data_IF_708503901494
#
_entry.id   IF_708503901494
#
_cell.length_a   1.000
_cell.length_b   1.000
_cell.length_c   1.000
_cell.angle_alpha   90.00
_cell.angle_beta   90.00
_cell.angle_gamma   90.00
#
_symmetry.space_group_name_H-M   'P 1'
#
loop_
_entity.id
_entity.type
_entity.pdbx_description
1 polymer ?
#
# COMPACT_ATOMS: atom_id res chain seq x y z
N UNK A 1 -0.39 102.31 -35.45
CA UNK A 1 1.49 102.27 -34.58
C UNK A 1 1.49 100.47 -34.28
N UNK A 2 1.95 100.06 -35.21
CA UNK A 2 2.47 98.40 -35.22
C UNK A 2 3.61 98.48 -34.89
N UNK A 3 3.66 97.54 -34.16
CA UNK A 3 5.55 96.46 -34.02
C UNK A 3 4.95 95.17 -33.52
N UNK A 4 4.88 94.25 -34.91
CA UNK A 4 4.95 93.15 -35.45
C UNK A 4 6.85 92.88 -34.86
N UNK A 5 6.49 91.83 -33.86
CA UNK A 5 8.18 91.16 -33.16
C UNK A 5 8.00 89.72 -33.67
N UNK A 6 8.43 89.75 -34.85
CA UNK A 6 8.86 88.50 -36.06
C UNK A 6 9.62 88.09 -34.85
N UNK A 7 9.75 85.90 -33.97
CA UNK A 7 10.64 85.27 -33.42
C UNK A 7 11.47 84.63 -34.26
N UNK A 8 12.11 84.54 -34.10
CA UNK A 8 13.04 83.61 -34.86
C UNK A 8 12.63 82.14 -34.82
N UNK A 9 12.38 81.34 -36.09
CA UNK A 9 12.28 80.33 -36.19
C UNK A 9 14.33 79.47 -35.38
N UNK A 10 13.91 78.65 -34.84
CA UNK A 10 14.71 77.98 -34.33
C UNK A 10 14.87 76.77 -35.19
N UNK A 11 15.33 76.45 -36.45
CA UNK A 11 15.74 74.90 -37.02
C UNK A 11 16.62 74.42 -36.28
N UNK A 12 16.02 73.40 -35.22
CA UNK A 12 16.39 72.59 -34.40
C UNK A 12 17.01 71.24 -35.94
N UNK A 13 18.66 71.83 -36.00
CA UNK A 13 19.04 70.31 -36.88
C UNK A 13 19.03 69.23 -36.16
N UNK A 14 18.32 68.61 -37.24
CA UNK A 14 18.23 66.80 -36.96
C UNK A 14 19.07 66.21 -36.75
N UNK A 15 19.30 65.58 -35.13
CA UNK A 15 20.54 64.95 -34.77
C UNK A 15 20.86 63.59 -35.30
N UNK A 16 21.88 63.69 -36.24
CA UNK A 16 22.05 62.79 -36.50
C UNK A 16 22.28 61.22 -35.59
N UNK A 17 21.89 60.89 -35.05
CA UNK A 17 21.44 59.64 -34.44
C UNK A 17 22.27 58.31 -35.20
N UNK A 18 23.71 57.83 -35.12
CA UNK A 18 24.37 57.06 -36.03
C UNK A 18 23.44 56.07 -34.91
N UNK A 19 22.49 54.61 -36.05
CA UNK A 19 22.07 53.27 -35.61
C UNK A 19 22.54 53.27 -34.93
N UNK A 20 22.64 52.31 -33.13
CA UNK A 20 23.47 51.36 -32.64
C UNK A 20 23.29 50.40 -33.23
N UNK A 21 24.64 50.00 -33.17
CA UNK A 21 25.32 48.87 -33.74
C UNK A 21 23.78 47.66 -33.12
N UNK A 22 23.64 46.90 -34.11
CA UNK A 22 22.88 46.12 -33.92
C UNK A 22 23.38 44.38 -33.52
N UNK A 23 24.77 44.88 -33.34
CA UNK A 23 25.56 43.28 -33.06
C UNK A 23 25.07 43.15 -31.52
N UNK A 24 25.36 44.36 -30.35
CA UNK A 24 25.28 43.79 -29.13
C UNK A 24 23.98 43.44 -28.68
N UNK A 25 22.95 43.78 -29.39
CA UNK A 25 21.45 43.44 -28.71
C UNK A 25 21.84 41.84 -29.14
N UNK A 26 22.04 41.27 -30.78
CA UNK A 26 21.99 40.12 -30.97
C UNK A 26 23.12 39.33 -30.04
N UNK A 27 24.02 39.73 -29.54
CA UNK A 27 25.18 38.68 -28.96
C UNK A 27 24.38 38.87 -27.39
N UNK A 28 23.59 39.74 -27.00
CA UNK A 28 23.38 39.37 -25.51
C UNK A 28 21.92 38.51 -25.67
N UNK A 29 20.85 39.11 -26.90
CA UNK A 29 19.69 37.75 -26.86
C UNK A 29 20.54 36.45 -26.91
N UNK A 30 21.33 36.04 -27.63
CA UNK A 30 22.30 34.88 -27.95
C UNK A 30 23.15 34.37 -26.33
N UNK A 31 23.44 35.40 -25.98
CA UNK A 31 23.94 34.52 -24.36
C UNK A 31 22.66 34.59 -23.33
N UNK A 32 21.74 35.24 -23.72
CA UNK A 32 20.86 35.26 -22.85
C UNK A 32 20.06 33.53 -22.83
N UNK A 33 19.94 32.93 -24.16
CA UNK A 33 19.23 31.65 -24.61
C UNK A 33 20.01 31.05 -24.33
N UNK A 34 21.73 30.91 -24.22
CA UNK A 34 22.24 29.78 -23.75
C UNK A 34 22.35 29.77 -22.91
N UNK A 35 22.40 31.07 -21.60
CA UNK A 35 22.49 30.95 -20.59
C UNK A 35 20.76 30.23 -19.36
N UNK A 36 19.63 30.35 -20.62
CA UNK A 36 18.99 30.13 -20.06
C UNK A 36 18.72 29.02 -20.18
N UNK A 37 19.34 28.00 -21.22
CA UNK A 37 19.11 27.09 -21.30
C UNK A 37 19.68 25.92 -20.56
N UNK A 38 20.99 26.52 -20.59
CA UNK A 38 21.63 26.05 -19.49
C UNK A 38 21.28 26.05 -17.71
N UNK A 39 21.13 26.69 -17.56
CA UNK A 39 19.98 27.06 -16.24
C UNK A 39 18.87 25.83 -16.48
N UNK A 40 18.39 25.68 -17.32
CA UNK A 40 16.94 25.11 -17.49
C UNK A 40 17.83 23.16 -17.14
N UNK A 41 18.81 23.26 -18.21
CA UNK A 41 19.51 21.98 -17.76
C UNK A 41 20.03 21.69 -16.56
N UNK A 42 20.61 22.30 -16.15
CA UNK A 42 21.27 22.21 -15.02
C UNK A 42 20.61 22.01 -13.69
N UNK A 43 19.35 23.10 -13.20
CA UNK A 43 18.10 22.98 -12.82
C UNK A 43 17.00 22.34 -12.51
N UNK A 44 16.59 21.24 -14.21
CA UNK A 44 16.00 20.47 -14.46
C UNK A 44 15.28 19.41 -13.08
N UNK A 45 14.62 20.14 -12.16
CA UNK A 45 14.70 19.03 -10.86
C UNK A 45 14.28 17.56 -11.75
N UNK A 46 15.24 16.83 -11.96
CA UNK A 46 14.66 15.22 -12.11
C UNK A 46 12.68 15.31 -12.04
N UNK A 47 12.17 15.14 -12.90
CA UNK A 47 10.89 15.00 -13.05
C UNK A 47 10.52 13.70 -11.59
N UNK A 48 9.99 14.20 -10.80
CA UNK A 48 9.65 13.51 -9.75
C UNK A 48 8.39 13.05 -10.63
N UNK A 49 8.20 11.22 -10.76
CA UNK A 49 7.49 10.94 -11.12
C UNK A 49 5.68 11.73 -11.01
N UNK A 50 5.04 11.98 -12.03
CA UNK A 50 3.62 12.04 -11.62
C UNK A 50 2.94 11.92 -10.47
N UNK A 51 3.23 12.90 -9.82
CA UNK A 51 2.06 12.33 -8.66
C UNK A 51 0.94 13.25 -8.86
N UNK A 52 -0.45 12.11 -8.78
CA UNK A 52 -1.47 12.80 -9.09
C UNK A 52 -1.69 14.09 -8.28
N UNK A 53 -2.44 15.07 -8.69
CA UNK A 53 -3.09 16.46 -7.85
C UNK A 53 -3.81 15.67 -6.40
N UNK A 54 -3.09 16.41 -5.46
CA UNK A 54 -4.32 15.86 -4.24
C UNK A 54 -5.26 15.68 -4.45
N UNK A 55 -6.49 16.52 -4.94
CA UNK A 55 -7.63 16.10 -5.37
C UNK A 55 -7.66 15.06 -5.96
N UNK A 56 -7.29 14.46 -7.18
CA UNK A 56 -7.06 13.22 -7.46
C UNK A 56 -6.85 12.32 -6.54
N UNK A 57 -5.76 12.57 -5.84
CA UNK A 57 -5.52 11.28 -5.14
C UNK A 57 -7.01 11.31 -3.91
N UNK A 58 -7.17 12.26 -3.48
CA UNK A 58 -8.59 12.24 -2.66
C UNK A 58 -9.64 11.26 -3.25
N UNK A 59 -9.70 11.83 -4.34
CA UNK A 59 -10.85 10.86 -5.05
C UNK A 59 -10.40 9.43 -5.46
N UNK A 60 -9.22 9.23 -5.61
CA UNK A 60 -8.75 7.74 -5.61
C UNK A 60 -8.94 6.96 -4.43
N UNK A 61 -8.84 7.22 -2.95
CA UNK A 61 -8.68 7.37 -1.68
C UNK A 61 -10.55 6.50 -1.53
N UNK A 62 -10.81 8.20 -1.50
CA UNK A 62 -12.07 7.95 -1.58
C UNK A 62 -13.54 7.03 -2.37
N UNK A 63 -12.88 6.64 -3.67
CA UNK A 63 -13.25 5.66 -4.34
C UNK A 63 -12.79 4.07 -3.82
N UNK A 64 -11.46 3.88 -3.61
CA UNK A 64 -10.98 2.64 -2.67
C UNK A 64 -11.73 2.50 -1.76
N UNK A 65 -12.14 3.91 -0.55
CA UNK A 65 -12.98 3.46 0.70
C UNK A 65 -14.31 3.08 0.32
N UNK A 66 -14.82 3.13 -0.46
CA UNK A 66 -16.15 2.95 -1.16
C UNK A 66 -16.45 1.85 -1.43
N UNK A 67 -15.25 1.27 -2.24
CA UNK A 67 -14.89 -0.13 -3.04
C UNK A 67 -14.39 -0.82 -1.79
N UNK A 68 -14.27 -0.37 -0.72
CA UNK A 68 -13.39 -1.62 0.70
C UNK A 68 -14.62 -1.76 2.02
N UNK A 69 -16.01 -0.68 1.58
CA UNK A 69 -17.17 -0.95 2.67
C UNK A 69 -17.82 -2.39 2.20
N UNK A 70 -17.46 -3.32 1.23
CA UNK A 70 -17.47 -4.86 1.14
C UNK A 70 -16.45 -5.61 1.85
N UNK A 71 -15.46 -4.96 2.24
CA UNK A 71 -14.47 -6.08 3.37
C UNK A 71 -14.68 -5.61 4.69
N UNK A 72 -14.53 -6.42 5.69
CA UNK A 72 -14.57 -5.93 6.84
C UNK A 72 -13.49 -6.48 7.61
N UNK A 73 -12.72 -5.80 8.24
CA UNK A 73 -11.30 -5.70 9.08
C UNK A 73 -11.40 -6.95 10.00
N UNK A 74 -11.51 -8.22 10.46
CA UNK A 74 -11.74 -8.49 11.48
C UNK A 74 -10.41 -8.44 12.67
N UNK A 75 -10.89 -8.57 13.65
CA UNK A 75 -10.02 -8.46 15.02
C UNK A 75 -9.20 -9.65 14.86
N UNK A 76 -8.09 -9.32 15.23
CA UNK A 76 -6.93 -10.57 15.78
C UNK A 76 -5.78 -10.30 16.66
N UNK A 77 -5.72 -11.74 17.64
CA UNK A 77 -5.48 -11.39 18.78
C UNK A 77 -4.29 -12.71 18.65
N UNK A 78 -3.30 -12.10 19.34
CA UNK A 78 -2.46 -13.51 20.43
C UNK A 78 -2.91 -14.14 21.04
N UNK A 79 -3.01 -14.95 21.04
CA UNK A 79 -3.84 -15.89 22.29
C UNK A 79 -2.59 -17.32 23.04
N UNK A 80 -2.32 -17.79 24.17
CA UNK A 80 -1.58 -19.01 24.46
C UNK A 80 -2.02 -19.66 23.83
N UNK A 81 -1.00 -20.90 23.76
CA UNK A 81 -0.85 -22.15 22.85
C UNK A 81 -2.11 -22.88 23.51
N UNK A 82 -3.44 -23.22 23.03
CA UNK A 82 -4.43 -24.05 23.02
C UNK A 82 -4.48 -25.46 22.20
N UNK A 83 -4.20 -26.57 23.12
CA UNK A 83 -4.40 -27.71 22.49
C UNK A 83 -5.76 -28.00 21.75
N UNK A 84 -5.66 -27.65 20.97
CA UNK A 84 -6.75 -27.92 19.55
C UNK A 84 -6.30 -29.32 19.14
N UNK A 85 -7.94 -30.21 19.22
CA UNK A 85 -7.78 -32.10 18.71
C UNK A 85 -7.89 -31.82 17.35
N UNK A 86 -8.30 -31.18 16.59
CA UNK A 86 -8.84 -30.92 15.10
C UNK A 86 -7.79 -30.15 14.24
N UNK A 87 -6.49 -30.15 13.98
CA UNK A 87 -5.62 -29.02 13.39
C UNK A 87 -5.40 -29.73 12.22
N UNK A 88 -5.73 -29.15 10.62
CA UNK A 88 -4.61 -29.66 9.44
C UNK A 88 -3.34 -28.78 9.60
N UNK A 89 -2.41 -29.26 9.13
CA UNK A 89 -1.19 -28.63 8.08
C UNK A 89 -1.82 -28.62 6.79
N UNK A 90 -1.82 -26.81 6.70
CA UNK A 90 -2.14 -26.24 5.31
C UNK A 90 -1.24 -26.72 4.62
N UNK A 91 -0.78 -27.19 3.46
CA UNK A 91 0.32 -26.94 2.21
C UNK A 91 0.07 -25.30 1.43
N UNK A 92 1.60 -24.87 1.46
CA UNK A 92 1.68 -23.71 0.87
C UNK A 92 2.32 -24.20 -0.77
N UNK A 93 1.54 -22.84 -1.45
CA UNK A 93 1.83 -23.16 -2.61
C UNK A 93 2.83 -22.07 -2.99
N UNK A 94 3.58 -22.22 -3.77
CA UNK A 94 4.82 -21.30 -3.84
C UNK A 94 4.17 -20.46 -5.28
N UNK A 95 4.49 -19.07 -4.60
CA UNK A 95 3.72 -17.80 -5.69
C UNK A 95 4.65 -18.00 -6.84
N UNK A 96 3.67 -17.66 -8.13
CA UNK A 96 4.08 -17.36 -9.34
C UNK A 96 3.95 -16.29 -9.69
N UNK A 97 3.35 -15.08 -9.28
CA UNK A 97 3.11 -13.57 -9.45
C UNK A 97 3.65 -12.75 -8.44
N UNK A 98 3.74 -11.68 -8.77
CA UNK A 98 3.53 -10.83 -7.33
C UNK A 98 2.43 -10.12 -6.69
N UNK A 99 2.66 -10.24 -5.41
CA UNK A 99 1.47 -9.90 -4.44
C UNK A 99 -0.15 -9.28 -5.10
N UNK A 100 0.58 -8.26 -5.59
CA UNK A 100 -0.61 -7.34 -6.11
C UNK A 100 -1.40 -7.99 -7.56
N UNK A 101 -1.07 -8.66 -8.01
CA UNK A 101 -1.90 -9.84 -8.70
C UNK A 101 -2.72 -10.57 -8.06
N UNK A 102 -2.03 -11.20 -7.16
CA UNK A 102 -3.00 -12.07 -6.10
C UNK A 102 -4.06 -11.13 -5.28
N UNK A 103 -3.65 -10.40 -4.99
CA UNK A 103 -4.84 -9.84 -4.09
C UNK A 103 -6.17 -8.96 -5.24
N UNK A 104 -7.17 -9.16 -4.17
CA UNK A 104 -8.42 -8.17 -4.91
C UNK A 104 -7.89 -6.83 -5.39
N UNK A 105 -8.24 -6.21 -6.56
CA UNK A 105 -7.71 -4.84 -6.88
C UNK A 105 -8.07 -3.65 -5.55
N UNK A 106 -9.41 -3.87 -5.18
CA UNK A 106 -9.88 -3.41 -4.29
C UNK A 106 -9.19 -3.12 -2.84
N UNK A 107 -8.35 -4.05 -2.80
CA UNK A 107 -7.63 -4.10 -1.48
C UNK A 107 -6.23 -3.55 -1.83
N UNK A 108 -5.47 -3.55 -2.71
CA UNK A 108 -4.24 -3.15 -3.04
C UNK A 108 -4.57 -1.51 -3.44
N UNK A 109 -5.59 -1.61 -4.01
CA UNK A 109 -5.70 0.60 -3.75
C UNK A 109 -6.45 1.35 -1.83
N UNK A 110 -6.51 0.16 -0.87
CA UNK A 110 -6.76 0.23 0.53
C UNK A 110 -5.12 0.60 1.07
N UNK A 111 -4.25 -0.80 0.42
CA UNK A 111 -3.37 -0.52 1.41
C UNK A 111 -2.45 0.79 1.42
N UNK A 112 -2.17 1.21 2.11
CA UNK A 112 -1.76 3.02 2.09
C UNK A 112 -0.22 2.57 1.69
N UNK A 113 0.30 1.57 1.87
CA UNK A 113 1.68 1.09 1.49
C UNK A 113 2.06 0.14 1.10
N UNK A 114 2.82 -0.73 -0.55
CA UNK A 114 3.21 -2.10 -0.17
C UNK A 114 2.77 -2.68 0.79
N UNK A 115 2.32 -3.57 1.92
CA UNK A 115 2.61 -4.43 2.55
C UNK A 115 4.25 -5.45 2.61
N UNK A 116 5.06 -5.17 3.47
CA UNK A 116 5.83 -5.92 3.85
C UNK A 116 6.05 -7.08 4.63
N UNK A 117 5.74 -8.36 3.99
CA UNK A 117 5.25 -9.12 4.30
C UNK A 117 6.46 -10.46 5.24
N UNK A 118 5.82 -11.14 6.05
CA UNK A 118 7.12 -12.34 6.22
C UNK A 118 7.60 -13.23 5.21
N UNK A 119 8.99 -13.26 4.85
CA UNK A 119 9.91 -14.18 3.90
C UNK A 119 8.92 -15.44 3.68
N UNK A 120 8.97 -16.45 4.96
CA UNK A 120 8.72 -17.34 4.72
C UNK A 120 7.83 -17.78 6.14
N UNK A 121 6.93 -18.78 6.22
CA UNK A 121 6.50 -19.70 7.83
C UNK A 121 7.03 -21.11 7.17
N UNK A 122 7.48 -21.55 8.47
CA UNK A 122 7.71 -23.10 8.56
C UNK A 122 6.73 -24.41 8.54
N UNK A 123 5.84 -23.58 9.56
CA UNK A 123 4.49 -24.62 9.21
C UNK A 123 3.13 -23.24 9.31
N UNK A 124 2.34 -24.06 8.77
CA UNK A 124 0.76 -23.32 9.32
C UNK A 124 -0.43 -24.22 9.63
N UNK A 125 -0.83 -24.42 10.82
CA UNK A 125 -1.43 -24.80 10.99
C UNK A 125 -2.86 -24.39 11.28
N UNK A 126 -4.14 -24.79 10.78
CA UNK A 126 -5.79 -23.92 11.10
C UNK A 126 -6.90 -24.92 11.43
N UNK A 127 -7.85 -24.58 12.24
CA UNK A 127 -8.70 -25.22 12.58
C UNK A 127 -9.29 -25.22 11.19
N UNK A 128 -10.11 -26.40 10.47
CA UNK A 128 -10.85 -26.69 9.18
C UNK A 128 -12.24 -26.38 9.90
N UNK A 129 -12.97 -26.23 11.09
CA UNK A 129 -14.18 -25.98 11.25
C UNK A 129 -14.04 -25.15 12.72
N UNK A 130 -14.97 -24.24 12.38
CA UNK A 130 -15.48 -23.04 13.92
C UNK A 130 -17.08 -23.17 14.38
N UNK A 131 -17.76 -22.99 15.00
CA UNK A 131 -18.73 -22.55 15.36
C UNK A 131 -18.78 -21.41 15.62
N UNK A 132 -20.13 -21.05 15.37
CA UNK A 132 -21.05 -19.21 15.41
C UNK A 132 -19.85 -18.91 16.89
N UNK A 133 -19.44 -17.33 16.47
CA UNK A 133 -18.91 -16.84 17.71
C UNK A 133 -17.94 -17.60 18.60
N UNK A 134 -17.62 -18.94 17.59
CA UNK A 134 -16.05 -19.29 18.31
C UNK A 134 -14.67 -18.64 17.27
N UNK A 135 -13.87 -18.35 17.84
CA UNK A 135 -13.01 -17.56 16.88
C UNK A 135 -12.18 -18.84 15.91
N UNK A 136 -11.77 -18.53 15.01
CA UNK A 136 -10.86 -19.23 14.00
C UNK A 136 -10.07 -19.30 14.34
N UNK A 137 -9.22 -20.28 15.04
CA UNK A 137 -7.63 -20.44 15.40
C UNK A 137 -6.52 -20.68 14.55
N UNK A 138 -5.39 -20.32 14.29
CA UNK A 138 -4.78 -20.55 13.51
C UNK A 138 -3.12 -20.51 14.17
N UNK A 139 -2.02 -21.46 14.04
CA UNK A 139 -1.03 -21.73 14.62
C UNK A 139 0.11 -21.62 13.74
N UNK A 140 1.16 -20.36 13.30
CA UNK A 140 1.66 -20.06 12.76
C UNK A 140 3.15 -20.49 13.39
N UNK A 141 3.91 -21.28 12.41
CA UNK A 141 5.28 -21.57 13.15
C UNK A 141 6.50 -20.60 12.11
N UNK A 142 7.26 -20.28 12.76
CA UNK A 142 8.05 -19.09 12.07
C UNK A 142 9.48 -19.11 13.38
N UNK A 143 10.45 -18.08 12.18
CA UNK A 143 11.13 -17.95 13.24
C UNK A 143 11.71 -16.70 14.46
N UNK A 144 12.04 -17.15 15.35
CA UNK A 144 11.67 -16.40 16.38
C UNK A 144 12.11 -15.06 16.18
N UNK A 145 13.13 -14.36 15.50
CA UNK A 145 12.86 -13.14 15.21
C UNK A 145 12.20 -12.21 14.71
N UNK A 146 11.37 -13.17 13.52
CA UNK A 146 9.76 -12.76 13.10
C UNK A 146 8.76 -12.79 13.80
N UNK A 147 8.61 -13.22 15.48
CA UNK A 147 7.57 -13.80 16.44
C UNK A 147 7.64 -13.18 17.20
N UNK A 148 8.45 -11.70 17.18
CA UNK A 148 7.78 -10.74 17.87
C UNK A 148 6.74 -9.80 17.52
N UNK A 149 5.87 -10.11 18.95
CA UNK A 149 4.33 -9.22 18.74
C UNK A 149 4.79 -8.02 18.30
N UNK A 150 5.92 -7.01 18.73
CA UNK A 150 5.50 -5.54 18.30
C UNK A 150 5.84 -5.10 16.67
N UNK A 151 6.76 -6.32 15.86
CA UNK A 151 7.10 -5.93 15.01
C UNK A 151 6.13 -7.09 13.81
N UNK A 152 6.04 -8.45 14.02
CA UNK A 152 4.34 -8.85 13.39
C UNK A 152 2.93 -8.62 13.96
N UNK A 153 2.00 -8.26 12.70
CA UNK A 153 0.42 -8.31 12.53
C UNK A 153 -0.01 -9.03 11.75
N UNK A 154 -0.96 -9.77 12.23
CA UNK A 154 -1.38 -10.51 11.14
C UNK A 154 -2.83 -9.53 10.52
N UNK A 155 -3.21 -8.99 9.57
CA UNK A 155 -4.77 -8.47 8.89
C UNK A 155 -5.17 -9.09 8.57
N UNK A 156 -6.68 -9.19 8.75
CA UNK A 156 -7.35 -10.46 8.14
C UNK A 156 -8.38 -9.54 7.59
N UNK A 157 -8.74 -9.52 6.56
CA UNK A 157 -9.94 -8.73 5.70
C UNK A 157 -11.08 -9.92 5.25
N UNK A 158 -12.75 -9.54 5.15
CA UNK A 158 -13.39 -10.73 4.88
C UNK A 158 -14.38 -9.97 4.07
N UNK A 159 -14.50 -10.94 3.05
CA UNK A 159 -15.91 -10.42 1.80
C UNK A 159 -16.32 -11.29 1.42
N UNK A 160 -17.73 -11.76 1.46
CA UNK A 160 -18.53 -12.57 0.88
C UNK A 160 -18.15 -14.13 1.11
N UNK A 161 -17.73 -14.87 1.94
CA UNK A 161 -16.79 -15.89 2.09
C UNK A 161 -15.51 -16.32 1.76
N UNK A 162 -14.74 -14.90 1.54
CA UNK A 162 -13.59 -14.90 1.10
C UNK A 162 -12.79 -14.46 2.70
N UNK A 163 -11.89 -15.22 2.75
CA UNK A 163 -10.87 -14.28 3.77
C UNK A 163 -9.52 -14.31 3.75
N UNK A 164 -9.18 -13.10 3.95
CA UNK A 164 -7.65 -12.80 3.55
C UNK A 164 -6.78 -12.80 4.67
N UNK A 165 -5.58 -13.31 4.88
CA UNK A 165 -4.87 -13.18 5.98
C UNK A 165 -3.54 -12.67 5.34
N UNK A 166 -2.72 -11.52 5.48
CA UNK A 166 -1.65 -10.43 4.86
C UNK A 166 -0.87 -10.79 6.97
N UNK A 167 0.75 -11.43 6.61
CA UNK A 167 1.08 -11.64 7.22
C UNK A 167 2.20 -10.59 7.51
N UNK A 168 2.11 -9.36 7.79
CA UNK A 168 2.88 -8.30 7.42
C UNK A 168 4.04 -7.69 9.07
N UNK A 169 4.90 -7.38 8.30
CA UNK A 169 6.20 -7.18 9.42
C UNK A 169 6.43 -5.43 9.54
N UNK A 170 6.19 -4.96 10.45
CA UNK A 170 6.62 -3.76 10.80
C UNK A 170 7.48 -3.19 10.98
N UNK A 171 8.50 -3.36 9.56
CA UNK A 171 9.43 -2.66 9.25
C UNK A 171 9.71 -1.34 7.87
N UNK A 172 10.55 -0.67 8.74
CA UNK A 172 10.75 0.33 7.61
C UNK A 172 10.79 0.34 6.17
N UNK A 173 11.73 -0.90 6.01
CA UNK A 173 11.78 -1.58 4.32
C UNK A 173 12.07 -2.59 4.54
N UNK A 174 12.40 -3.20 3.17
CA UNK A 174 12.69 -4.79 2.87
C UNK A 174 14.32 -5.25 3.66
N UNK A 175 15.16 -4.14 3.35
CA UNK A 175 16.45 -3.95 3.77
C UNK A 175 16.36 -4.62 5.46
N UNK A 176 15.59 -3.88 6.22
CA UNK A 176 15.28 -3.35 7.54
C UNK A 176 15.14 -5.42 8.20
N UNK A 177 14.04 -5.40 7.46
CA UNK A 177 13.68 -7.22 7.09
C UNK A 177 15.03 -8.40 6.86
N UNK A 178 16.01 -7.71 5.82
CA UNK A 178 16.83 -9.01 5.83
C UNK A 178 17.78 -8.87 6.64
N UNK A 179 17.96 -8.00 7.79
CA UNK A 179 18.58 -7.38 8.68
C UNK A 179 18.53 -8.85 10.00
N UNK A 180 16.94 -9.18 9.85
CA UNK A 180 16.39 -9.73 11.06
C UNK A 180 17.08 -11.20 10.51
N UNK A 181 17.85 -11.69 11.59
CA UNK A 181 18.36 -12.93 11.50
C UNK A 181 17.38 -14.32 11.40
N UNK A 182 17.61 -15.14 10.54
CA UNK A 182 16.80 -15.88 10.42
C UNK A 182 17.39 -17.33 11.70
N UNK A 183 18.71 -16.74 12.28
CA UNK A 183 19.59 -17.53 13.03
C UNK A 183 18.55 -17.74 14.38
N UNK A 184 18.05 -19.01 14.51
CA UNK A 184 17.38 -18.64 16.09
C UNK A 184 16.19 -19.59 16.37
N UNK A 185 15.82 -20.71 17.04
CA UNK A 185 14.75 -21.15 17.51
C UNK A 185 13.58 -21.11 16.65
N UNK A 186 12.99 -22.05 16.47
CA UNK A 186 11.33 -21.32 16.05
C UNK A 186 10.19 -21.30 16.83
N UNK A 187 9.57 -20.51 16.62
CA UNK A 187 8.53 -20.40 17.53
C UNK A 187 7.27 -20.01 16.72
N UNK A 188 6.13 -21.16 17.61
CA UNK A 188 5.00 -20.96 17.19
C UNK A 188 3.46 -20.02 17.58
N UNK A 189 3.30 -19.00 16.73
CA UNK A 189 2.37 -18.16 17.09
C UNK A 189 0.91 -18.65 17.20
N UNK A 190 0.22 -18.66 18.51
CA UNK A 190 -1.48 -19.18 18.29
C UNK A 190 -1.89 -17.49 18.18
N UNK A 191 -2.86 -17.88 17.07
CA UNK A 191 -3.46 -16.16 16.65
C UNK A 191 -5.21 -16.36 16.29
N UNK A 192 -6.12 -15.88 16.96
CA UNK A 192 -7.66 -15.95 17.26
C UNK A 192 -7.87 -14.65 16.10
N UNK A 193 -8.49 -15.40 15.76
CA UNK A 193 -9.67 -14.60 14.46
C UNK A 193 -10.76 -14.07 15.07
N UNK A 194 -11.62 -13.36 15.23
CA UNK A 194 -12.90 -13.01 15.51
C UNK A 194 -13.84 -13.13 14.38
N UNK A 195 -14.82 -14.27 14.30
CA UNK A 195 -15.58 -14.88 12.73
C UNK A 195 -17.01 -14.14 13.53
N UNK A 196 -17.16 -13.57 14.63
CA UNK A 196 -18.82 -12.75 14.38
C UNK A 196 -18.80 -12.07 13.41
N UNK A 197 -18.47 -11.32 12.49
CA UNK A 197 -19.09 -10.57 11.53
C UNK A 197 -19.21 -11.81 10.32
N UNK A 198 -18.49 -13.00 10.66
CA UNK A 198 -18.84 -13.92 9.71
C UNK A 198 -20.27 -14.56 9.24
N UNK A 199 -20.94 -14.11 8.10
CA UNK A 199 -21.92 -14.95 8.22
C UNK A 199 -22.62 -16.38 7.75
N UNK A 200 -21.15 -16.77 6.05
CA UNK A 200 -21.39 -17.47 6.03
C UNK A 200 -21.16 -19.28 6.07
N UNK A 201 -21.55 -20.12 5.68
CA UNK A 201 -21.24 -21.35 6.22
C UNK A 201 -20.04 -21.89 5.64
N UNK A 202 -19.15 -21.57 4.83
CA UNK A 202 -18.21 -22.13 3.79
C UNK A 202 -17.15 -20.63 3.87
N UNK A 203 -15.71 -21.05 4.23
CA UNK A 203 -15.02 -19.41 4.15
C UNK A 203 -13.58 -19.75 3.01
N UNK A 204 -13.49 -19.69 2.41
CA UNK A 204 -12.24 -19.40 1.74
C UNK A 204 -11.38 -18.79 2.36
N UNK A 205 -10.11 -19.53 2.70
CA UNK A 205 -8.95 -18.53 3.43
C UNK A 205 -7.96 -18.77 2.68
N UNK A 206 -7.09 -17.59 1.99
CA UNK A 206 -5.94 -17.05 1.98
C UNK A 206 -4.98 -16.53 2.39
N UNK A 207 -4.12 -17.41 2.52
CA UNK A 207 -2.92 -16.35 4.11
C UNK A 207 -1.98 -16.42 2.91
N UNK A 208 -1.35 -15.15 3.09
CA UNK A 208 -0.14 -14.48 2.23
C UNK A 208 1.35 -14.27 2.75
N UNK A 209 2.25 -14.93 2.72
CA UNK A 209 3.70 -14.51 3.16
C UNK A 209 4.10 -13.89 1.78
N UNK A 210 5.66 -13.27 1.48
CA UNK A 210 6.45 -12.94 0.40
C UNK A 210 6.61 -14.25 -0.50
N UNK A 211 6.62 -15.11 -0.59
CA UNK A 211 7.27 -16.51 -1.29
C UNK A 211 6.02 -17.50 -1.60
N UNK A 212 4.90 -17.36 -0.75
CA UNK A 212 4.08 -18.48 -0.57
C UNK A 212 2.66 -17.92 -0.21
N UNK A 213 2.05 -18.46 -1.08
CA UNK A 213 0.02 -18.53 -0.63
C UNK A 213 -0.48 -20.12 -0.24
N UNK A 214 -0.98 -19.65 1.44
CA UNK A 214 -1.70 -20.70 1.58
C UNK A 214 -2.78 -20.85 1.61
N UNK A 215 -3.88 -21.45 0.70
CA UNK A 215 -5.57 -21.91 0.74
C UNK A 215 -6.21 -22.89 1.45
N UNK A 216 -7.31 -22.56 1.91
CA UNK A 216 -7.73 -24.02 2.76
C UNK A 216 -9.06 -23.13 2.77
N UNK A 217 -10.10 -24.10 3.07
CA UNK A 217 -11.66 -23.90 3.67
C UNK A 217 -11.69 -24.55 5.12
N UNK A 218 -12.52 -23.45 5.41
CA UNK A 218 -13.06 -23.60 7.05
C UNK A 218 -14.52 -23.57 6.89
N UNK A 219 -15.08 -24.58 7.90
CA UNK A 219 -17.28 -24.69 7.73
C UNK A 219 -17.14 -24.00 8.85
N UNK A 220 -18.12 -23.73 8.97
CA UNK A 220 -18.63 -23.02 9.99
C UNK A 220 -19.72 -24.16 10.61
N UNK A 221 -19.90 -24.58 12.05
CA UNK A 221 -20.55 -25.68 12.05
C UNK A 221 -21.98 -25.21 12.85
N UNK A 222 -23.00 -25.36 12.47
CA UNK A 222 -24.40 -24.85 12.83
C UNK A 222 -24.40 -25.62 13.95
N UNK A 223 -25.07 -25.27 15.36
CA UNK A 223 -25.08 -25.43 16.37
C UNK A 223 -26.45 -26.40 16.39
N UNK A 224 -26.51 -27.26 16.35
CA UNK A 224 -27.54 -28.58 16.46
C UNK A 224 -28.45 -27.68 16.98
N UNK A 225 -29.87 -28.18 15.99
CA UNK A 225 -30.99 -28.09 17.09
C UNK A 225 -31.23 -28.99 17.99
N UNK A 226 -30.83 -29.07 19.29
CA UNK A 226 -31.10 -30.31 20.37
C UNK A 226 -32.68 -30.83 19.75
N UNK A 227 -32.26 -32.01 19.04
CA UNK A 227 -33.64 -32.72 18.89
C UNK A 227 -34.13 -33.01 19.86
N UNK A 228 -35.27 -32.36 20.20
CA UNK A 228 -36.73 -32.52 21.13
C UNK A 228 -36.82 -34.12 21.44
N UNK A 229 -36.39 -34.53 22.78
CA UNK A 229 -36.95 -36.09 22.85
C UNK A 229 -38.21 -35.74 22.38
N UNK A 230 -38.54 -36.54 21.48
CA UNK A 230 -39.81 -37.31 20.89
C UNK A 230 -40.25 -37.89 22.59
N UNK A 231 -41.64 -37.39 22.68
CA UNK A 231 -42.22 -37.85 23.65
C UNK A 231 -43.60 -39.03 23.39
#
# INVERSE_FOLDING_TARGET
>A
MNNESQTPDSKRSPVDRKPWPMWPIAVSILSFMVFYTWFQFTFRKTEKPYEPSSAMQERVIQAAEKNLYDWYSLAVTQISPISISERATIIPKVRGEPLENELPSQIVYYLPRKPILIPKTTGLNSDLAFRTAEPLTIALEMPEAFADSALFRLTALYKGGDLLLLAEMRVENEASLAQLSSEGGLKTLHLSIDTQPIATEKIAVQFFTAEKTYHWQVEQLRQGIPLSPES
#
